data_IF_117947745788
#
_entry.id   IF_117947745788
#
_cell.length_a   1.000
_cell.length_b   1.000
_cell.length_c   1.000
_cell.angle_alpha   90.00
_cell.angle_beta   90.00
_cell.angle_gamma   90.00
#
_symmetry.space_group_name_H-M   'P 1'
#
loop_
_entity.id
_entity.type
_entity.pdbx_description
1 polymer ?
#
# COMPACT_ATOMS: atom_id res chain seq x y z
N UNK A 1 -15.47 20.19 -15.27
CA UNK A 1 -14.77 19.43 -14.53
C UNK A 1 -14.69 18.20 -15.04
N UNK A 2 -13.92 17.16 -15.64
CA UNK A 2 -14.01 16.05 -16.26
C UNK A 2 -14.59 14.78 -14.90
N UNK A 3 -15.67 14.27 -14.70
CA UNK A 3 -15.83 13.06 -14.21
C UNK A 3 -15.28 12.06 -15.06
N UNK A 4 -14.21 11.44 -14.24
CA UNK A 4 -14.12 9.93 -14.97
C UNK A 4 -13.83 9.21 -13.75
N UNK A 5 -14.64 8.04 -14.23
CA UNK A 5 -14.93 7.10 -12.92
C UNK A 5 -14.26 5.97 -13.91
N UNK A 6 -13.20 5.13 -12.97
CA UNK A 6 -13.29 4.29 -14.20
C UNK A 6 -14.22 3.03 -14.42
N UNK A 7 -14.14 2.35 -15.16
CA UNK A 7 -14.78 1.26 -15.01
C UNK A 7 -14.40 -0.12 -14.91
N UNK A 8 -14.61 -1.35 -14.84
CA UNK A 8 -14.17 -2.71 -14.79
C UNK A 8 -12.83 -2.64 -15.40
N UNK A 9 -13.32 -2.51 -17.21
CA UNK A 9 -12.43 -2.66 -17.86
C UNK A 9 -11.36 -1.72 -17.98
N UNK A 10 -11.26 -0.65 -17.98
CA UNK A 10 -10.59 0.65 -17.42
C UNK A 10 -9.52 0.08 -16.32
N UNK A 11 -9.67 -0.40 -15.21
CA UNK A 11 -8.96 -1.06 -14.09
C UNK A 11 -8.35 -2.23 -14.69
N UNK A 12 -8.68 -3.42 -15.44
CA UNK A 12 -8.33 -4.24 -15.91
C UNK A 12 -6.99 -3.90 -16.61
N UNK A 13 -7.52 -2.71 -17.56
CA UNK A 13 -6.84 -2.42 -18.77
C UNK A 13 -5.56 -2.08 -18.14
N UNK A 14 -5.68 -1.04 -17.36
CA UNK A 14 -4.86 -0.74 -16.53
C UNK A 14 -3.66 -1.43 -15.84
N UNK A 15 -4.34 -1.86 -15.26
CA UNK A 15 -4.06 -3.27 -14.16
C UNK A 15 -2.78 -4.12 -15.04
N UNK A 16 -3.28 -4.63 -16.42
CA UNK A 16 -2.19 -5.44 -17.20
C UNK A 16 -1.33 -4.95 -17.63
N UNK A 17 -1.17 -3.24 -17.77
CA UNK A 17 0.30 -2.68 -18.13
C UNK A 17 0.86 -2.66 -16.71
N UNK A 18 0.88 -2.46 -16.00
CA UNK A 18 1.61 -2.30 -14.37
C UNK A 18 1.68 -3.47 -14.63
N UNK A 19 1.29 -5.07 -14.81
CA UNK A 19 1.73 -6.26 -15.19
C UNK A 19 2.65 -6.56 -15.72
N UNK A 20 2.74 -5.81 -16.97
CA UNK A 20 2.87 -6.58 -18.40
C UNK A 20 3.81 -7.34 -18.24
N UNK A 21 5.29 -6.75 -17.32
CA UNK A 21 6.90 -7.19 -17.32
C UNK A 21 6.77 -8.66 -16.67
N UNK A 22 5.75 -8.35 -15.56
CA UNK A 22 5.90 -9.78 -14.95
C UNK A 22 5.52 -11.14 -14.92
N UNK A 23 4.96 -11.46 -16.17
CA UNK A 23 3.99 -12.52 -16.79
C UNK A 23 2.87 -12.62 -16.14
N UNK A 24 2.10 -11.84 -15.16
CA UNK A 24 1.12 -11.98 -15.31
C UNK A 24 -0.08 -12.18 -15.93
N UNK A 25 -1.01 -13.36 -15.81
CA UNK A 25 -2.35 -13.54 -16.85
C UNK A 25 -2.87 -12.78 -16.98
N UNK A 26 -3.85 -12.55 -17.93
CA UNK A 26 -5.20 -11.78 -18.08
C UNK A 26 -6.53 -12.33 -16.71
N UNK A 27 -6.25 -13.34 -16.70
CA UNK A 27 -7.47 -14.08 -15.62
C UNK A 27 -6.82 -13.77 -14.57
N UNK A 28 -5.71 -13.62 -13.62
CA UNK A 28 -4.91 -13.30 -12.84
C UNK A 28 -4.90 -11.99 -12.19
N UNK A 29 -5.05 -10.99 -13.61
CA UNK A 29 -5.18 -9.72 -13.58
C UNK A 29 -6.70 -9.29 -12.94
N UNK A 30 -7.59 -9.61 -13.85
CA UNK A 30 -9.29 -9.70 -13.37
C UNK A 30 -9.56 -10.28 -12.04
N UNK A 31 -8.63 -11.33 -11.29
CA UNK A 31 -9.53 -12.19 -10.42
C UNK A 31 -8.64 -10.67 -9.22
N UNK A 32 -7.77 -10.65 -9.48
CA UNK A 32 -7.39 -9.36 -8.27
C UNK A 32 -7.89 -8.36 -7.96
N UNK A 33 -8.02 -7.43 -9.58
CA UNK A 33 -9.39 -6.67 -9.46
C UNK A 33 -10.29 -6.22 -8.91
N UNK A 34 -10.67 -8.16 -9.29
CA UNK A 34 -12.49 -7.96 -8.70
C UNK A 34 -12.53 -8.50 -6.82
N UNK A 35 -11.15 -8.80 -6.66
CA UNK A 35 -10.79 -9.05 -5.22
C UNK A 35 -10.68 -7.73 -4.12
N UNK A 36 -10.21 -6.92 -4.66
CA UNK A 36 -9.72 -5.39 -4.66
C UNK A 36 -11.04 -4.17 -5.04
N UNK A 37 -12.26 -4.23 -5.21
CA UNK A 37 -13.04 -3.76 -6.08
C UNK A 37 -12.97 -2.14 -5.74
N UNK A 38 -13.10 -1.97 -4.40
CA UNK A 38 -12.76 -0.06 -3.46
C UNK A 38 -11.19 0.18 -3.85
N UNK A 39 -10.64 -0.79 -4.52
CA UNK A 39 -9.17 0.31 -4.26
C UNK A 39 -9.26 0.86 -5.51
N UNK A 40 -8.34 2.23 -5.30
CA UNK A 40 -7.81 2.72 -6.79
C UNK A 40 -6.59 2.02 -7.79
N UNK A 41 -6.23 2.93 -8.71
CA UNK A 41 -5.66 2.33 -9.56
C UNK A 41 -4.09 2.17 -9.30
N UNK A 42 -3.82 3.24 -8.72
CA UNK A 42 -2.50 3.49 -8.08
C UNK A 42 -2.10 2.18 -6.72
N UNK A 43 -3.21 1.99 -6.34
CA UNK A 43 -2.79 0.43 -5.16
C UNK A 43 -2.22 -0.70 -5.92
N UNK A 44 -2.72 -1.01 -7.23
CA UNK A 44 -1.76 -1.95 -7.67
C UNK A 44 -0.53 -1.79 -8.53
N UNK A 45 -0.19 -0.46 -8.24
CA UNK A 45 1.22 0.41 -8.26
C UNK A 45 1.69 -0.16 -7.06
N UNK A 46 1.87 0.27 -6.17
CA UNK A 46 2.33 0.20 -5.06
C UNK A 46 2.22 -1.23 -4.44
N UNK A 47 1.44 -2.26 -4.53
CA UNK A 47 1.02 -3.71 -4.74
C UNK A 47 2.21 -4.36 -5.06
N UNK A 48 2.96 -3.95 -6.64
CA UNK A 48 3.83 -3.85 -7.66
C UNK A 48 5.35 -3.93 -7.03
N UNK A 49 5.21 -2.31 -6.30
CA UNK A 49 6.38 -2.15 -5.87
C UNK A 49 6.94 -2.84 -4.34
N UNK A 50 5.83 -3.25 -3.82
CA UNK A 50 5.94 -4.20 -2.20
C UNK A 50 6.68 -5.21 -2.63
N UNK A 51 6.11 -5.85 -3.51
CA UNK A 51 7.10 -6.96 -3.91
C UNK A 51 8.59 -6.82 -4.28
N UNK A 52 8.70 -6.10 -5.02
CA UNK A 52 10.08 -5.70 -4.90
C UNK A 52 10.89 -5.13 -4.10
N UNK A 53 10.24 -4.27 -3.18
CA UNK A 53 10.76 -3.70 -1.83
C UNK A 53 11.07 -5.45 -0.87
N UNK A 54 10.91 -5.77 -1.11
CA UNK A 54 11.16 -7.52 0.24
C UNK A 54 12.72 -8.29 -0.90
N UNK A 55 12.62 -7.73 -2.04
CA UNK A 55 13.65 -8.33 -2.72
C UNK A 55 14.85 -7.53 -2.31
N UNK A 56 14.47 -6.63 -1.84
CA UNK A 56 15.71 -5.34 -1.79
C UNK A 56 16.01 -5.60 -0.13
N UNK A 57 14.62 -5.62 0.64
CA UNK A 57 15.32 -5.80 2.27
C UNK A 57 16.13 -7.15 2.26
N UNK A 58 15.85 -8.26 1.58
CA UNK A 58 16.38 -9.43 1.79
C UNK A 58 17.97 -9.16 0.96
N UNK A 59 18.05 -8.30 0.03
CA UNK A 59 19.72 -8.22 -0.52
C UNK A 59 20.34 -7.38 0.65
N UNK A 60 19.51 -5.73 1.25
CA UNK A 60 20.30 -5.08 2.78
C UNK A 60 20.51 -6.58 3.25
N UNK A 61 19.82 -7.06 3.81
CA UNK A 61 19.62 -8.10 5.04
C UNK A 61 20.86 -8.64 4.89
N UNK A 62 20.84 -9.31 3.47
CA UNK A 62 22.41 -10.67 3.15
C UNK A 62 23.83 -9.51 3.21
N UNK A 63 23.47 -8.53 2.69
CA UNK A 63 24.25 -7.83 2.76
C UNK A 63 25.19 -7.18 3.68
N UNK A 64 24.38 -6.90 4.72
CA UNK A 64 24.60 -5.77 5.70
C UNK A 64 24.40 -4.66 5.50
N UNK A 65 23.84 -3.91 6.20
CA UNK A 65 23.58 -1.96 6.21
C UNK A 65 25.32 -1.77 5.96
N UNK A 66 26.19 -2.13 7.10
CA UNK A 66 27.65 -0.96 7.17
C UNK A 66 28.30 -1.09 5.65
N UNK A 67 27.52 -2.41 5.17
CA UNK A 67 28.26 -2.82 2.96
C UNK A 67 27.58 -1.81 2.47
N UNK A 68 26.29 -1.40 1.96
CA UNK A 68 25.32 -0.95 1.07
C UNK A 68 26.53 0.40 0.76
N UNK A 69 26.88 1.24 1.34
CA UNK A 69 27.71 2.51 0.81
C UNK A 69 28.87 2.02 -0.04
N UNK A 70 29.59 1.23 0.21
CA UNK A 70 30.60 0.37 -0.56
C UNK A 70 30.19 -0.21 -1.70
N UNK A 71 28.90 -1.10 -1.73
CA UNK A 71 28.35 -2.28 -2.83
C UNK A 71 27.59 -1.01 -3.71
N UNK A 72 26.86 -0.29 -3.32
CA UNK A 72 25.96 0.69 -4.20
C UNK A 72 26.73 2.08 -5.18
N UNK A 73 27.92 2.99 -4.03
CA UNK A 73 28.17 3.74 -4.65
C UNK A 73 29.50 4.25 -5.07
N UNK A 74 30.30 3.45 -4.66
CA UNK A 74 31.79 2.94 -4.95
C UNK A 74 32.01 1.70 -5.14
N UNK A 75 31.01 0.50 -5.37
CA UNK A 75 31.61 -0.42 -6.15
C UNK A 75 32.23 -0.60 -7.70
N UNK A 76 33.53 -1.50 -7.38
CA UNK A 76 34.14 -2.02 -8.19
C UNK A 76 33.66 -3.19 -8.84
N UNK A 77 32.74 -3.97 -8.56
CA UNK A 77 31.68 -4.95 -9.19
C UNK A 77 30.91 -4.51 -9.82
N UNK A 78 30.43 -3.44 -10.27
CA UNK A 78 29.28 -2.99 -11.25
C UNK A 78 28.24 -2.85 -10.23
N UNK A 79 26.84 -2.19 -11.34
CA UNK A 79 25.95 -2.61 -11.08
C UNK A 79 25.34 -3.46 -9.81
N UNK A 80 24.02 -3.18 -9.15
CA UNK A 80 23.73 -4.58 -8.48
C UNK A 80 22.28 -5.01 -9.59
N UNK A 81 22.19 -5.66 -10.08
CA UNK A 81 21.09 -6.40 -10.72
C UNK A 81 20.32 -7.22 -10.41
N UNK A 82 19.08 -6.88 -9.87
CA UNK A 82 17.93 -8.17 -9.46
C UNK A 82 17.16 -8.91 -10.43
N UNK A 83 17.11 -10.04 -9.69
CA UNK A 83 16.42 -10.69 -10.66
C UNK A 83 14.99 -10.63 -10.00
N UNK A 84 13.99 -10.52 -11.50
CA UNK A 84 12.78 -10.24 -11.02
C UNK A 84 11.84 -11.13 -10.32
N UNK A 85 11.32 -10.47 -9.16
CA UNK A 85 10.47 -11.22 -7.99
C UNK A 85 9.35 -12.25 -9.10
N UNK A 86 9.18 -13.12 -8.61
CA UNK A 86 7.43 -13.80 -9.24
C UNK A 86 6.50 -13.37 -8.72
N UNK A 87 5.83 -13.08 -9.60
CA UNK A 87 4.39 -12.07 -9.53
C UNK A 87 3.24 -12.94 -9.46
N UNK A 88 3.56 -14.15 -8.65
CA UNK A 88 2.42 -15.13 -8.54
C UNK A 88 0.80 -14.82 -8.60
N UNK A 89 0.17 -14.65 -8.67
CA UNK A 89 -1.57 -14.69 -8.16
C UNK A 89 -1.72 -14.66 -6.37
N UNK A 90 -0.84 -15.85 -6.09
CA UNK A 90 -1.21 -16.10 -4.75
C UNK A 90 -0.28 -14.74 -4.16
N UNK A 91 1.28 -14.88 -4.29
CA UNK A 91 2.00 -13.94 -3.78
C UNK A 91 0.71 -12.03 -4.24
N UNK A 92 0.36 -12.08 -5.09
CA UNK A 92 0.12 -10.49 -5.16
C UNK A 92 -1.59 -10.67 -4.13
N UNK A 93 -1.95 -11.65 -4.28
CA UNK A 93 -3.29 -11.61 -3.09
C UNK A 93 -3.03 -11.47 -1.51
N UNK A 94 -1.77 -12.04 -1.19
CA UNK A 94 -1.05 -12.27 0.09
C UNK A 94 -0.46 -10.59 0.22
N UNK A 95 0.02 -9.96 -0.28
CA UNK A 95 0.38 -8.60 -0.36
C UNK A 95 -1.02 -7.40 -0.34
N UNK A 96 -1.85 -7.59 -1.47
CA UNK A 96 -3.04 -6.86 -1.70
C UNK A 96 -3.94 -6.46 -0.16
N UNK A 97 -4.06 -8.01 0.71
CA UNK A 97 -4.72 -7.87 1.70
C UNK A 97 -3.69 -7.61 2.84
N UNK A 98 -2.58 -7.63 2.82
CA UNK A 98 -1.40 -6.77 3.43
C UNK A 98 -1.34 -5.36 3.51
N UNK A 99 -1.49 -4.43 2.27
CA UNK A 99 -1.45 -3.46 1.99
C UNK A 99 -3.04 -2.71 2.76
N UNK A 100 -4.40 -3.34 2.09
CA UNK A 100 -5.30 -3.15 2.38
C UNK A 100 -5.45 -3.13 4.34
N UNK A 101 -5.39 -3.94 4.87
CA UNK A 101 -5.03 -4.28 6.38
C UNK A 101 -4.04 -2.53 6.84
N UNK A 102 -3.00 -2.39 6.64
CA UNK A 102 -2.31 -1.83 6.47
C UNK A 102 -2.96 -0.21 6.65
N UNK A 103 -3.56 0.11 5.33
CA UNK A 103 -4.51 1.22 5.28
C UNK A 103 -5.58 1.25 6.41
N UNK A 104 -6.39 -0.15 6.35
CA UNK A 104 -7.93 0.07 7.58
C UNK A 104 -6.96 0.68 8.60
N UNK A 105 -5.59 0.00 9.22
CA UNK A 105 -5.37 0.35 10.38
C UNK A 105 -4.42 2.35 10.63
N UNK A 106 -4.18 2.69 9.45
CA UNK A 106 -3.71 3.84 9.28
C UNK A 106 -5.30 4.76 9.23
N UNK A 107 -6.13 4.43 8.95
CA UNK A 107 -7.59 5.43 8.97
C UNK A 107 -8.09 5.08 10.09
N UNK A 108 -7.75 3.82 10.92
CA UNK A 108 -8.39 3.85 12.59
C UNK A 108 -7.77 4.57 13.06
N UNK A 109 -5.94 4.53 13.47
CA UNK A 109 -5.46 5.54 14.24
C UNK A 109 -6.24 7.02 13.74
N UNK A 110 -5.92 7.36 12.61
CA UNK A 110 -6.21 8.78 12.58
C UNK A 110 -8.06 9.09 13.34
N UNK A 111 -9.04 8.37 13.24
CA UNK A 111 -10.28 8.18 13.56
C UNK A 111 -9.75 8.81 15.14
N UNK A 112 -9.03 7.60 15.73
CA UNK A 112 -8.91 7.35 17.37
C UNK A 112 -8.07 8.58 17.92
N UNK A 113 -6.94 9.35 16.80
CA UNK A 113 -6.48 10.62 17.31
C UNK A 113 -7.10 12.19 17.10
N UNK A 114 -7.78 12.05 15.78
CA UNK A 114 -9.56 12.88 16.40
C UNK A 114 -10.39 12.61 16.89
N UNK A 115 -10.80 11.66 17.87
CA UNK A 115 -11.49 11.59 18.52
C UNK A 115 -10.95 12.21 20.07
N UNK A 116 -9.87 11.46 20.20
CA UNK A 116 -8.74 11.93 21.46
C UNK A 116 -8.75 13.97 21.20
N UNK A 117 -8.41 14.37 20.69
CA UNK A 117 -8.11 15.74 20.19
C UNK A 117 -9.06 16.76 20.18
N UNK A 118 -10.89 16.10 19.91
CA UNK A 118 -11.94 16.36 19.96
C UNK A 118 -12.14 16.53 21.72
N UNK A 119 -12.37 15.48 22.50
CA UNK A 119 -12.48 14.89 23.85
C UNK A 119 -11.31 16.18 24.30
N UNK A 120 -10.33 16.30 24.32
CA UNK A 120 -9.23 17.39 25.13
C UNK A 120 -9.88 18.97 25.08
N UNK A 121 -10.02 19.07 23.28
CA UNK A 121 -10.27 20.55 23.32
C UNK A 121 -11.98 20.66 23.84
N UNK A 122 -13.12 19.77 23.87
CA UNK A 122 -14.02 19.45 24.98
C UNK A 122 -13.94 20.11 26.28
N UNK A 123 -12.80 19.52 26.33
CA UNK A 123 -12.33 19.56 28.36
C UNK A 123 -11.87 20.75 29.16
N UNK A 124 -11.34 21.20 27.77
CA UNK A 124 -10.76 23.00 28.12
C UNK A 124 -11.83 24.02 28.00
N UNK A 125 -12.68 23.60 27.41
CA UNK A 125 -14.03 24.96 27.00
C UNK A 125 -15.26 24.92 27.33
N UNK A 126 -15.72 23.59 27.45
CA UNK A 126 -17.40 23.07 27.66
C UNK A 126 -17.58 21.96 28.57
N UNK A 127 -18.00 21.81 29.95
CA UNK A 127 -18.70 21.18 30.85
C UNK A 127 -19.76 20.02 29.79
N UNK A 128 -19.18 18.57 30.00
CA UNK A 128 -19.88 17.62 29.11
C UNK A 128 -21.29 17.05 29.39
N UNK A 129 -21.62 17.83 30.65
CA UNK A 129 -22.96 17.84 30.93
C UNK A 129 -23.87 18.50 30.48
N UNK A 130 -24.77 17.65 29.65
CA UNK A 130 -26.07 18.61 28.79
C UNK A 130 -27.14 19.12 30.20
N UNK A 131 -26.98 20.53 29.91
CA UNK A 131 -28.13 21.36 30.95
C UNK A 131 -29.04 21.04 30.83
N UNK A 132 -30.15 20.94 31.87
CA UNK A 132 -31.53 20.97 31.80
C UNK A 132 -32.12 19.71 32.02
N UNK A 133 -31.56 19.11 33.85
CA UNK A 133 -32.38 19.00 34.58
C UNK A 133 -32.83 20.11 35.54
N UNK A 134 -33.34 21.24 36.05
CA UNK A 134 -34.02 21.68 36.93
C UNK A 134 -35.07 21.54 36.88
N UNK A 135 -36.11 21.62 38.23
CA UNK A 135 -37.64 21.39 37.82
C UNK A 135 -37.93 23.41 38.15
#
# INVERSE_FOLDING_TARGET
>A
KYYWNPTREDRIGVCMGIFAEDNVNRGEVENLVDTFPGQSIDFFGALRARVYDDKVRDFVKNLGVENMGKRLINSREGKVEFTKPTMSLDVLMRYGRALTAEQENVKRVQLADEYMAGASLAGETGSSLPEMYTN
#
